data_IF_874501917925
#
_entry.id   IF_874501917925
#
_cell.length_a   1.000
_cell.length_b   1.000
_cell.length_c   1.000
_cell.angle_alpha   90.00
_cell.angle_beta   90.00
_cell.angle_gamma   90.00
#
_symmetry.space_group_name_H-M   'P 1'
#
loop_
_entity.id
_entity.type
_entity.pdbx_description
1 polymer ?
#
# COMPACT_ATOMS: atom_id res chain seq x y z
N UNK A 1 -22.73 -37.53 -7.95
CA UNK A 1 -22.60 -37.17 -6.46
C UNK A 1 -21.45 -36.25 -5.88
N UNK A 2 -21.97 -34.62 -6.35
CA UNK A 2 -20.92 -33.64 -6.69
C UNK A 2 -20.91 -32.57 -4.84
N UNK A 3 -19.88 -33.48 -4.18
CA UNK A 3 -19.74 -32.97 -2.83
C UNK A 3 -18.26 -32.51 -2.13
N UNK A 4 -17.49 -32.14 -3.37
CA UNK A 4 -16.47 -32.04 -3.12
C UNK A 4 -15.37 -30.78 -2.85
N UNK A 5 -16.32 -29.60 -4.20
CA UNK A 5 -15.42 -28.38 -4.50
C UNK A 5 -16.05 -27.16 -3.77
N UNK A 6 -17.15 -27.22 -3.09
CA UNK A 6 -17.70 -26.86 -1.87
C UNK A 6 -16.88 -26.28 -0.59
N UNK A 7 -16.77 -27.28 -0.15
CA UNK A 7 -15.29 -27.51 0.98
C UNK A 7 -14.08 -27.03 0.85
N UNK A 8 -13.46 -27.89 0.48
CA UNK A 8 -12.05 -27.29 -0.47
C UNK A 8 -12.05 -25.58 -0.61
N UNK A 9 -13.15 -25.08 -1.12
CA UNK A 9 -13.39 -23.36 -1.04
C UNK A 9 -13.84 -22.80 0.10
N UNK A 10 -14.32 -23.20 0.77
CA UNK A 10 -14.56 -22.98 2.43
C UNK A 10 -13.29 -23.40 3.29
N UNK A 11 -12.47 -24.29 3.40
CA UNK A 11 -11.04 -24.92 3.87
C UNK A 11 -10.44 -23.46 3.42
N UNK A 12 -9.99 -23.51 2.46
CA UNK A 12 -9.35 -21.85 1.97
C UNK A 12 -9.66 -20.07 2.45
N UNK A 13 -11.01 -20.20 2.56
CA UNK A 13 -11.77 -19.17 3.52
C UNK A 13 -10.96 -19.51 4.57
N UNK A 14 -11.82 -20.25 5.49
CA UNK A 14 -10.82 -20.47 6.67
C UNK A 14 -9.51 -20.09 6.96
N UNK A 15 -8.98 -20.71 6.08
CA UNK A 15 -7.31 -20.72 6.95
C UNK A 15 -6.50 -19.25 6.29
N UNK A 16 -7.34 -17.97 6.28
CA UNK A 16 -7.00 -16.70 5.97
C UNK A 16 -7.12 -16.01 7.14
N UNK A 17 -7.28 -16.58 8.33
CA UNK A 17 -7.35 -15.71 9.42
C UNK A 17 -6.15 -16.70 11.06
N UNK A 18 -5.58 -17.06 10.77
CA UNK A 18 -4.67 -17.01 11.96
C UNK A 18 -3.76 -16.06 11.86
N UNK A 19 -3.57 -15.31 12.58
CA UNK A 19 -3.02 -14.19 12.96
C UNK A 19 -1.37 -14.74 12.72
N UNK A 20 -0.83 -14.84 11.33
CA UNK A 20 0.43 -14.63 11.71
C UNK A 20 1.35 -14.11 13.06
N UNK A 21 1.62 -14.21 13.85
CA UNK A 21 2.22 -13.49 15.19
C UNK A 21 2.45 -12.36 15.12
N UNK A 22 2.74 -11.13 15.76
CA UNK A 22 2.81 -10.08 15.98
C UNK A 22 3.18 -9.03 14.93
N UNK A 23 2.93 -9.35 13.33
CA UNK A 23 3.05 -8.74 12.19
C UNK A 23 2.01 -7.91 12.12
N UNK A 24 2.12 -6.70 12.39
CA UNK A 24 1.37 -6.20 12.52
C UNK A 24 1.52 -5.48 10.82
N UNK A 25 -0.13 -6.23 10.05
CA UNK A 25 -0.16 -5.78 8.59
C UNK A 25 -1.33 -4.06 9.32
N UNK A 26 -0.69 -3.38 8.56
CA UNK A 26 -1.16 -2.24 8.07
C UNK A 26 -3.15 -2.72 7.86
N UNK A 27 -3.71 -2.71 8.69
CA UNK A 27 -5.33 -3.11 8.44
C UNK A 27 -5.95 -1.96 7.83
N UNK A 28 -4.89 -0.68 8.59
CA UNK A 28 -5.81 0.43 7.68
C UNK A 28 -6.50 0.97 6.21
N UNK A 29 -7.20 1.53 6.15
CA UNK A 29 -7.65 2.20 4.68
C UNK A 29 -6.19 2.44 3.90
N UNK A 30 -6.02 2.36 2.42
CA UNK A 30 -4.71 2.94 1.83
C UNK A 30 -4.90 4.27 1.28
N UNK A 31 -3.68 4.83 1.74
CA UNK A 31 -3.46 6.00 1.83
C UNK A 31 -4.03 6.71 0.57
N UNK A 32 -5.15 8.09 0.58
CA UNK A 32 -5.34 8.65 -0.56
C UNK A 32 -4.47 8.66 -1.73
N UNK A 33 -5.42 8.27 -3.35
CA UNK A 33 -4.21 8.51 -4.40
C UNK A 33 -2.86 7.35 -4.75
N UNK A 34 -2.87 6.54 -3.48
CA UNK A 34 -1.95 5.33 -3.84
C UNK A 34 -2.60 3.97 -4.11
N UNK A 35 -4.34 3.70 -4.66
CA UNK A 35 -5.21 2.87 -4.96
C UNK A 35 -4.02 2.04 -6.02
N UNK A 36 -3.84 2.71 -7.00
CA UNK A 36 -3.27 2.19 -8.24
C UNK A 36 -1.84 3.15 -8.52
N UNK A 37 -1.16 2.18 -9.00
CA UNK A 37 0.34 3.00 -10.19
C UNK A 37 -0.53 4.12 -11.04
N UNK A 38 0.00 5.67 -10.55
CA UNK A 38 -0.43 6.84 -11.36
C UNK A 38 0.06 6.49 -12.86
N UNK A 39 0.90 6.15 -13.09
CA UNK A 39 1.27 6.10 -14.54
C UNK A 39 1.40 4.34 -15.38
N UNK A 40 1.26 3.04 -14.47
CA UNK A 40 0.95 2.26 -15.58
C UNK A 40 -0.63 1.68 -14.86
N UNK A 41 -1.77 1.99 -13.49
CA UNK A 41 -2.68 1.45 -13.15
C UNK A 41 -2.66 0.02 -12.36
N UNK A 42 -1.21 -0.35 -12.33
CA UNK A 42 -1.42 -1.75 -11.37
C UNK A 42 -1.45 -1.44 -9.79
N UNK A 43 -2.80 -2.11 -8.99
CA UNK A 43 -2.91 -1.94 -7.88
C UNK A 43 -1.84 -2.31 -6.71
N UNK A 44 -1.27 -3.50 -7.20
CA UNK A 44 0.27 -3.94 -6.74
C UNK A 44 1.47 -2.70 -6.62
N UNK A 45 0.89 -2.28 -5.34
CA UNK A 45 2.06 -0.96 -4.86
C UNK A 45 2.64 -1.12 -3.55
N UNK A 46 3.78 -1.37 -3.20
CA UNK A 46 4.56 -1.23 -1.90
C UNK A 46 4.14 0.56 -1.31
N UNK A 47 3.87 0.12 -0.02
CA UNK A 47 3.82 1.58 0.16
C UNK A 47 4.49 1.34 1.99
N UNK A 48 5.54 2.22 2.09
CA UNK A 48 5.84 2.69 3.34
C UNK A 48 5.68 3.76 3.66
N UNK A 49 5.22 4.14 5.40
CA UNK A 49 5.32 5.41 6.11
C UNK A 49 6.21 5.57 6.63
N UNK A 50 6.54 6.87 6.13
CA UNK A 50 8.06 7.31 6.73
C UNK A 50 7.94 8.63 7.58
N UNK A 51 8.63 9.21 7.63
CA UNK A 51 9.16 10.97 8.30
C UNK A 51 10.24 11.40 7.01
N UNK A 52 9.27 12.47 6.56
CA UNK A 52 10.65 13.82 6.00
C UNK A 52 11.18 13.99 6.14
N UNK A 53 12.22 14.93 6.07
CA UNK A 53 13.44 15.58 6.63
C UNK A 53 12.59 16.81 7.34
N UNK A 54 11.77 17.59 7.15
CA UNK A 54 11.25 18.51 7.64
C UNK A 54 9.92 18.14 9.05
N UNK A 55 10.04 16.71 9.48
CA UNK A 55 9.41 15.79 10.32
C UNK A 55 7.44 15.65 9.86
N UNK A 56 7.31 15.96 8.58
CA UNK A 56 5.98 15.62 8.21
C UNK A 56 6.06 14.57 7.76
N UNK A 57 4.90 13.49 8.26
CA UNK A 57 4.53 12.15 8.01
C UNK A 57 4.05 11.65 6.97
N UNK A 58 4.57 10.87 5.88
CA UNK A 58 4.39 10.72 4.10
C UNK A 58 4.30 8.94 4.21
N UNK A 59 4.07 8.46 2.77
CA UNK A 59 4.16 7.66 2.37
C UNK A 59 5.09 7.40 1.20
N UNK A 60 5.96 6.68 0.80
CA UNK A 60 6.87 6.48 0.13
C UNK A 60 5.75 5.20 -0.89
N UNK A 61 6.07 5.32 -2.31
CA UNK A 61 5.04 4.61 -2.81
C UNK A 61 5.64 4.30 -4.23
N UNK A 62 6.18 2.40 -4.25
CA UNK A 62 6.50 2.30 -5.29
C UNK A 62 5.67 1.28 -6.20
N UNK A 63 5.83 1.19 -7.38
CA UNK A 63 5.20 0.55 -8.25
C UNK A 63 6.18 -0.45 -8.51
N UNK A 64 5.91 -2.34 -8.27
CA UNK A 64 6.81 -3.13 -8.93
C UNK A 64 7.03 -3.26 -10.50
N UNK A 65 6.09 -2.82 -11.14
CA UNK A 65 5.67 -3.23 -12.75
C UNK A 65 6.21 -2.35 -13.35
N UNK A 66 5.95 -0.78 -13.22
CA UNK A 66 6.81 0.08 -14.03
C UNK A 66 7.78 0.71 -13.36
N UNK A 67 8.24 0.25 -12.13
CA UNK A 67 9.07 1.36 -11.34
C UNK A 67 9.40 2.81 -10.45
N UNK A 68 7.84 3.16 -11.14
CA UNK A 68 7.75 4.21 -10.67
C UNK A 68 7.60 4.65 -9.22
N UNK A 69 8.28 5.81 -8.81
CA UNK A 69 7.88 6.03 -7.20
C UNK A 69 6.72 7.38 -7.08
N UNK A 70 6.61 7.48 -5.98
CA UNK A 70 5.84 8.94 -5.21
C UNK A 70 5.72 8.91 -3.87
N UNK A 71 5.60 10.09 -3.90
CA UNK A 71 5.44 10.34 -2.33
C UNK A 71 4.04 11.18 -2.06
N UNK A 72 3.32 10.72 -0.75
CA UNK A 72 2.45 11.32 -0.76
C UNK A 72 2.10 11.49 0.88
N UNK A 73 1.55 12.87 1.19
CA UNK A 73 1.53 13.30 2.65
C UNK A 73 0.67 12.64 3.27
N UNK A 74 0.86 12.05 4.43
CA UNK A 74 -0.21 11.05 5.59
C UNK A 74 -1.64 11.73 5.40
N UNK A 75 -1.88 13.10 5.88
CA UNK A 75 -3.14 14.10 5.86
C UNK A 75 -2.97 14.78 4.77
N UNK A 76 -2.56 14.25 3.18
CA UNK A 76 -2.67 15.28 2.39
C UNK A 76 -4.29 14.41 1.92
N UNK A 77 -4.25 15.00 0.67
CA UNK A 77 -5.40 14.80 -0.57
C UNK A 77 -5.55 13.89 -1.49
N UNK A 78 -4.02 13.05 -1.87
CA UNK A 78 -3.85 11.99 -2.54
C UNK A 78 -3.16 12.80 -3.57
N UNK A 79 -2.49 13.96 -3.34
CA UNK A 79 -1.65 14.61 -4.58
C UNK A 79 -0.55 14.12 -4.34
N UNK A 80 0.31 13.58 -5.45
CA UNK A 80 1.90 13.08 -5.12
C UNK A 80 2.63 14.84 -4.62
N UNK A 81 3.04 14.35 -4.02
CA UNK A 81 4.75 15.28 -3.11
C UNK A 81 5.38 15.80 -4.14
N UNK A 82 5.92 16.61 -4.54
CA UNK A 82 6.85 17.19 -5.45
C UNK A 82 8.55 16.91 -4.51
N UNK A 83 9.35 16.81 -5.48
CA UNK A 83 10.91 16.12 -5.46
C UNK A 83 11.29 17.32 -4.04
N UNK A 84 11.12 18.49 -4.22
CA UNK A 84 11.32 19.86 -3.34
C UNK A 84 10.76 19.61 -2.14
N UNK A 85 9.56 18.98 -2.01
CA UNK A 85 8.45 18.84 -0.58
C UNK A 85 8.91 17.95 0.01
N UNK A 86 10.08 16.43 -0.72
CA UNK A 86 10.00 15.67 -0.35
C UNK A 86 12.00 15.78 0.52
N UNK A 87 12.62 16.59 -0.43
CA UNK A 87 13.88 16.20 0.14
C UNK A 87 14.21 17.68 0.74
N UNK A 88 13.62 18.85 0.76
CA UNK A 88 13.85 20.40 1.02
C UNK A 88 14.25 21.00 -0.49
N UNK A 89 14.51 22.18 -0.36
CA UNK A 89 14.80 22.99 -1.17
C UNK A 89 16.54 21.97 -1.57
N UNK A 90 17.56 22.51 -2.15
CA UNK A 90 18.53 21.75 -2.72
C UNK A 90 19.32 23.17 -2.71
#
# INVERSE_FOLDING_TARGET
MARRKGDAARARAAAAAEPLGSMSQATGPLPLGTEVCLRCGSDRLTRIRMGLTDGRPAYFVSCPACEQTNWFALEGDGTPLSKDEVTGPG
#
